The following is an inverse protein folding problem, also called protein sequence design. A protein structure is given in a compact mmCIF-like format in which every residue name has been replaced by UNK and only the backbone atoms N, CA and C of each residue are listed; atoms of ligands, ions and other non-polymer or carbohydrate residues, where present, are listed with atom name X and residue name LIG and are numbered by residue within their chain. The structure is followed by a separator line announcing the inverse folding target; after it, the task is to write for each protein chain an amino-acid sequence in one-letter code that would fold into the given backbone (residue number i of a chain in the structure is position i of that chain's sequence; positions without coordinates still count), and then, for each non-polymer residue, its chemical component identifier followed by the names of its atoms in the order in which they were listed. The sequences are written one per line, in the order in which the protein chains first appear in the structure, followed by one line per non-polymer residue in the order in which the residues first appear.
data_IF_578741781991
#
_entry.id   IF_578741781991
#
_cell.length_a   1.000
_cell.length_b   1.000
_cell.length_c   1.000
_cell.angle_alpha   90.00
_cell.angle_beta   90.00
_cell.angle_gamma   90.00
#
_symmetry.space_group_name_H-M   'P 1'
#
loop_
_entity.id
_entity.type
_entity.pdbx_description
1 polymer ?
#
# COMPACT_ATOMS: atom_id res chain seq x y z
N UNK A 1 27.38 -2.99 -10.44
CA UNK A 1 26.75 -2.46 -11.68
C UNK A 1 25.18 -1.99 -11.96
N UNK A 2 25.47 -0.41 -12.41
CA UNK A 2 24.03 -0.04 -12.03
C UNK A 2 23.12 -0.41 -13.53
N UNK A 3 22.17 -1.15 -13.29
CA UNK A 3 21.38 -1.49 -14.53
C UNK A 3 20.46 0.46 -14.79
N UNK A 4 21.05 0.44 -16.39
CA UNK A 4 20.62 1.55 -16.50
C UNK A 4 19.30 1.28 -16.99
N UNK A 5 18.18 2.23 -16.95
CA UNK A 5 16.41 1.65 -17.31
C UNK A 5 15.98 1.45 -18.94
N UNK A 6 17.35 1.92 -19.31
CA UNK A 6 17.46 1.26 -21.32
C UNK A 6 17.76 -0.38 -21.50
N UNK A 7 18.20 -1.23 -20.36
CA UNK A 7 18.51 -2.71 -20.32
C UNK A 7 17.34 -3.18 -19.77
N UNK A 8 16.14 -3.04 -19.29
CA UNK A 8 15.33 -3.41 -19.14
C UNK A 8 13.96 -4.08 -20.26
N UNK A 9 13.50 -5.07 -19.94
CA UNK A 9 12.86 -6.06 -21.09
C UNK A 9 11.45 -4.30 -21.39
N UNK A 10 11.06 -4.67 -22.33
CA UNK A 10 9.77 -3.55 -23.20
C UNK A 10 8.35 -3.92 -21.94
N UNK A 11 8.55 -5.24 -21.76
CA UNK A 11 7.17 -5.78 -20.75
C UNK A 11 7.40 -5.42 -19.33
N UNK A 12 8.90 -5.38 -19.34
CA UNK A 12 8.63 -4.58 -17.92
C UNK A 12 8.72 -3.53 -17.44
N UNK A 13 9.14 -2.54 -18.72
CA UNK A 13 8.58 -1.09 -18.76
C UNK A 13 7.13 -0.80 -18.51
N UNK A 14 6.13 -1.41 -18.64
CA UNK A 14 4.83 -1.33 -18.28
C UNK A 14 3.80 -1.72 -17.19
N UNK A 15 5.04 -2.43 -16.12
CA UNK A 15 3.89 -3.00 -15.12
C UNK A 15 3.34 -1.47 -14.39
N UNK A 16 1.69 -1.40 -14.51
CA UNK A 16 1.06 -0.38 -14.71
C UNK A 16 0.29 -1.33 -13.00
N UNK A 17 0.38 -0.25 -12.06
CA UNK A 17 -0.65 -0.52 -10.44
C UNK A 17 -1.05 0.29 -10.25
N UNK A 18 -1.93 0.56 -9.32
CA UNK A 18 -2.97 0.97 -8.51
C UNK A 18 -2.05 1.80 -7.21
N UNK A 19 -1.98 2.77 -7.39
CA UNK A 19 -1.50 4.13 -6.26
C UNK A 19 -2.16 4.31 -5.74
N UNK A 20 -2.39 3.80 -3.95
CA UNK A 20 -3.08 4.87 -3.49
C UNK A 20 -2.61 5.65 -2.46
N UNK A 21 -3.08 6.68 -2.69
CA UNK A 21 -2.80 8.37 -1.41
C UNK A 21 -3.49 8.71 -0.35
N UNK A 22 -3.62 8.06 0.33
CA UNK A 22 -4.25 8.94 1.73
C UNK A 22 -3.99 10.64 1.95
N UNK A 23 -5.35 11.04 2.30
CA UNK A 23 -5.28 12.70 2.62
C UNK A 23 -6.12 12.58 3.42
N UNK A 24 -5.88 13.84 4.26
CA UNK A 24 -6.84 14.02 5.42
C UNK A 24 -8.41 14.06 4.84
N UNK A 25 -9.47 14.24 5.30
CA UNK A 25 -10.69 14.04 5.15
C UNK A 25 -11.16 15.89 4.43
N UNK A 26 -11.48 15.48 3.48
CA UNK A 26 -12.14 17.59 2.55
C UNK A 26 -10.87 17.79 1.89
N UNK A 27 -9.72 16.73 1.66
CA UNK A 27 -8.57 17.29 0.66
C UNK A 27 -8.50 16.66 -0.34
N UNK A 28 -9.84 15.60 -0.77
CA UNK A 28 -9.72 14.45 -2.01
C UNK A 28 -9.65 15.30 -3.09
N UNK A 29 -10.30 16.63 -3.41
CA UNK A 29 -10.52 17.28 -4.59
C UNK A 29 -8.99 17.95 -4.87
N UNK A 30 -8.61 18.46 -4.30
CA UNK A 30 -7.25 19.27 -4.02
C UNK A 30 -6.13 17.51 -4.16
N UNK A 31 -6.05 16.83 -3.90
CA UNK A 31 -5.16 15.99 -4.03
C UNK A 31 -5.74 15.36 -5.36
N UNK A 32 -6.64 15.09 -5.64
CA UNK A 32 -7.43 14.54 -7.41
C UNK A 32 -6.52 15.38 -7.99
N UNK A 33 -6.46 16.96 -7.73
CA UNK A 33 -5.98 18.15 -9.03
C UNK A 33 -4.83 17.94 -8.95
N UNK A 34 -3.48 17.66 -7.86
CA UNK A 34 -2.48 17.58 -7.90
C UNK A 34 -2.00 16.14 -8.69
N UNK A 35 -2.36 15.09 -8.16
CA UNK A 35 -2.40 14.12 -9.44
C UNK A 35 -2.80 14.23 -10.30
N UNK A 36 -3.70 14.68 -11.35
CA UNK A 36 -4.15 15.38 -12.53
C UNK A 36 -3.14 15.80 -13.30
N UNK A 37 -2.94 16.64 -12.34
CA UNK A 37 -1.88 17.85 -12.72
C UNK A 37 -0.48 17.30 -12.91
N UNK A 38 0.12 15.89 -12.40
CA UNK A 38 1.42 15.42 -12.83
C UNK A 38 0.73 14.53 -13.74
N UNK A 39 -0.11 14.33 -13.88
CA UNK A 39 -0.46 13.50 -15.54
C UNK A 39 -0.81 12.18 -15.48
N UNK A 40 -1.30 11.58 -13.95
CA UNK A 40 -2.37 10.35 -13.74
C UNK A 40 -3.72 10.53 -13.86
N UNK A 41 -3.74 9.30 -14.29
CA UNK A 41 -5.16 9.01 -13.97
C UNK A 41 -5.63 8.43 -13.21
N UNK A 42 -7.41 9.33 -12.44
CA UNK A 42 -7.55 8.60 -11.60
C UNK A 42 -8.35 7.65 -11.52
N UNK A 43 -8.39 6.63 -10.98
CA UNK A 43 -9.38 5.35 -10.78
C UNK A 43 -10.49 5.61 -9.77
N UNK A 44 -10.20 5.93 -8.43
CA UNK A 44 -11.23 5.82 -7.97
C UNK A 44 -10.74 7.64 -6.71
N UNK A 45 -11.93 7.95 -6.27
CA UNK A 45 -12.35 8.67 -5.10
C UNK A 45 -12.96 8.57 -4.14
N UNK A 46 -12.25 7.88 -2.82
CA UNK A 46 -13.15 7.64 -1.63
C UNK A 46 -12.48 8.55 -0.20
N UNK A 47 -13.49 8.51 0.50
CA UNK A 47 -13.64 9.64 2.03
C UNK A 47 -11.61 9.03 2.70
N UNK A 48 -11.30 10.24 2.71
CA UNK A 48 -9.73 10.06 2.84
C UNK A 48 -8.76 9.77 1.86
N UNK A 49 -8.96 9.09 0.90
CA UNK A 49 -8.00 8.96 -0.44
C UNK A 49 -8.10 8.89 -1.61
N UNK A 50 -7.49 8.76 -2.42
CA UNK A 50 -7.40 8.61 -3.75
C UNK A 50 -6.58 7.69 -4.71
N UNK A 51 -7.06 6.60 -5.31
CA UNK A 51 -6.90 6.17 -6.21
C UNK A 51 -6.28 6.25 -7.59
N UNK A 52 -5.16 5.64 -8.21
CA UNK A 52 -4.52 6.18 -9.60
C UNK A 52 -3.70 5.15 -10.41
N UNK A 53 -3.74 5.50 -11.86
CA UNK A 53 -2.78 4.53 -12.13
C UNK A 53 -1.08 4.95 -11.85
N UNK A 54 -0.02 3.97 -11.99
CA UNK A 54 1.16 4.30 -12.50
C UNK A 54 2.41 3.71 -12.79
N UNK A 55 3.35 4.20 -12.56
CA UNK A 55 4.04 2.94 -12.74
C UNK A 55 5.38 3.53 -11.72
N UNK A 56 6.29 3.00 -11.69
CA UNK A 56 7.50 2.88 -10.98
C UNK A 56 8.08 4.58 -11.06
N UNK A 57 8.23 5.22 -11.73
CA UNK A 57 8.25 6.54 -11.61
C UNK A 57 7.05 7.21 -11.84
N UNK A 58 5.62 6.95 -11.80
CA UNK A 58 4.71 7.56 -10.90
C UNK A 58 4.79 7.92 -9.46
N UNK A 59 4.89 6.22 -8.89
CA UNK A 59 5.13 5.75 -7.34
C UNK A 59 6.74 7.25 -7.08
N UNK A 60 7.61 7.25 -7.61
CA UNK A 60 8.62 8.14 -7.58
C UNK A 60 7.96 9.63 -7.35
N UNK A 61 7.88 9.78 -8.36
CA UNK A 61 7.02 11.54 -8.47
C UNK A 61 6.05 11.71 -7.54
N UNK A 62 5.36 10.56 -7.53
CA UNK A 62 4.26 10.90 -6.06
C UNK A 62 4.62 10.99 -4.97
N UNK A 63 5.45 10.32 -4.26
CA UNK A 63 5.72 10.64 -2.92
C UNK A 63 7.19 11.75 -3.22
N UNK A 64 7.11 12.16 -4.39
CA UNK A 64 8.26 13.72 -4.22
C UNK A 64 7.37 14.71 -4.46
N UNK A 65 6.42 15.05 -5.43
CA UNK A 65 5.89 16.31 -5.76
C UNK A 65 4.47 16.36 -4.83
N UNK A 66 3.49 15.58 -4.23
CA UNK A 66 2.12 15.32 -4.03
C UNK A 66 2.42 15.95 -2.48
N UNK A 67 1.83 16.78 -2.04
CA UNK A 67 1.58 17.83 -0.91
C UNK A 67 0.48 17.81 -0.07
N UNK A 68 -0.77 17.02 -0.33
CA UNK A 68 -1.68 17.04 0.03
C UNK A 68 -1.98 15.52 0.84
N UNK A 69 -0.89 14.55 0.17
CA UNK A 69 -0.76 12.96 0.44
C UNK A 69 0.00 13.15 2.06
N UNK A 70 -0.87 12.30 2.53
CA UNK A 70 0.17 11.79 3.70
C UNK A 70 0.99 10.77 3.54
N UNK A 71 0.76 9.69 2.54
CA UNK A 71 1.99 8.32 1.85
C UNK A 71 1.17 8.04 0.53
N UNK A 72 1.98 7.12 -0.12
CA UNK A 72 1.79 6.35 -1.35
C UNK A 72 2.12 5.06 -1.12
N UNK A 73 1.08 4.81 -1.46
CA UNK A 73 0.94 2.92 -1.27
C UNK A 73 0.92 2.23 -2.69
N UNK A 74 1.25 1.34 -2.56
CA UNK A 74 1.03 -0.16 -3.95
C UNK A 74 -0.08 -0.40 -3.53
N UNK A 75 -0.81 -0.62 -4.22
CA UNK A 75 -2.28 -1.44 -4.25
C UNK A 75 -1.92 -2.44 -4.33
N UNK A 76 -2.47 -3.58 -3.35
CA UNK A 76 -1.84 -5.27 -3.37
C UNK A 76 -3.07 -5.79 -4.03
N UNK A 77 -4.37 -5.57 -3.52
CA UNK A 77 -5.85 -5.90 -3.70
C UNK A 77 -6.73 -5.30 -2.84
N UNK A 78 -7.54 -5.63 -3.45
CA UNK A 78 -8.92 -5.29 -2.69
C UNK A 78 -10.32 -6.89 -2.29
N UNK A 79 -11.21 -6.78 -1.36
CA UNK A 79 -12.28 -8.19 -1.19
C UNK A 79 -12.78 -7.24 0.34
N UNK A 80 -13.98 -8.67 0.21
CA UNK A 80 -15.07 -8.21 1.21
C UNK A 80 -14.86 -9.20 2.16
N UNK A 81 -14.81 -8.98 3.51
CA UNK A 81 -14.70 -9.71 4.69
C UNK A 81 -15.50 -8.99 5.47
N UNK A 82 -16.65 -9.60 6.16
CA UNK A 82 -17.68 -9.30 7.57
C UNK A 82 -17.06 -10.35 8.30
N UNK A 83 -16.39 -11.55 8.36
CA UNK A 83 -15.53 -12.56 9.20
C UNK A 83 -14.12 -12.43 9.30
N UNK A 84 -13.70 -13.08 10.47
CA UNK A 84 -12.32 -13.20 10.54
C UNK A 84 -11.58 -14.04 9.90
N UNK A 85 -12.82 -15.10 9.26
CA UNK A 85 -11.92 -16.26 8.51
C UNK A 85 -12.12 -15.64 7.06
N UNK A 86 -13.05 -14.77 6.61
CA UNK A 86 -13.09 -14.40 5.58
C UNK A 86 -12.19 -13.09 5.15
N UNK A 87 -11.61 -12.38 6.29
CA UNK A 87 -10.22 -11.50 6.32
C UNK A 87 -9.32 -12.54 6.30
N UNK A 88 -8.96 -13.73 7.17
CA UNK A 88 -7.85 -14.52 6.58
C UNK A 88 -7.84 -15.08 5.35
N UNK A 89 -9.08 -15.83 4.64
CA UNK A 89 -8.91 -16.17 3.51
C UNK A 89 -8.46 -15.13 1.95
N UNK A 90 -9.66 -13.82 2.25
CA UNK A 90 -8.70 -13.25 1.20
C UNK A 90 -7.88 -12.09 1.08
N UNK A 91 -7.27 -12.56 2.32
CA UNK A 91 -5.50 -12.00 2.79
C UNK A 91 -4.48 -13.00 2.27
N UNK A 92 -5.06 -14.66 2.15
CA UNK A 92 -4.37 -15.35 1.58
C UNK A 92 -4.21 -15.49 0.69
N UNK A 93 -5.34 -15.03 -0.46
CA UNK A 93 -5.50 -15.29 -1.91
C UNK A 93 -4.60 -14.21 -2.49
N UNK A 94 -4.31 -13.08 -1.89
CA UNK A 94 -2.94 -12.12 -2.51
C UNK A 94 -2.06 -12.43 -3.05
N UNK A 95 -1.79 -11.82 -3.96
CA UNK A 95 -0.69 -12.31 -4.40
C UNK A 95 0.98 -11.54 -4.06
N UNK A 96 1.01 -11.89 -3.09
CA UNK A 96 2.13 -11.25 -2.09
C UNK A 96 3.59 -11.54 -2.34
N UNK A 97 3.93 -12.68 -3.13
CA UNK A 97 5.15 -13.25 -3.50
C UNK A 97 5.61 -12.25 -4.60
N UNK A 98 4.49 -11.49 -5.42
CA UNK A 98 4.84 -10.21 -6.22
C UNK A 98 5.59 -9.15 -5.70
N UNK A 99 5.41 -9.15 -4.32
CA UNK A 99 5.97 -7.52 -3.74
C UNK A 99 6.38 -7.84 -2.70
N UNK A 100 6.56 -9.22 -1.65
CA UNK A 100 7.75 -9.21 -0.62
C UNK A 100 8.49 -10.75 -0.96
N UNK A 101 9.78 -10.28 -1.31
CA UNK A 101 10.87 -11.66 -1.52
C UNK A 101 11.46 -12.26 -0.13
N UNK A 102 11.82 -13.39 -0.36
CA UNK A 102 12.10 -14.41 0.33
C UNK A 102 12.41 -14.35 1.66
N UNK A 103 13.21 -13.23 2.08
CA UNK A 103 14.40 -12.27 2.81
C UNK A 103 13.24 -11.25 3.37
N UNK A 104 12.31 -10.67 2.84
CA UNK A 104 11.80 -9.59 3.39
C UNK A 104 10.75 -9.23 4.93
N UNK A 105 11.46 -8.81 5.30
CA UNK A 105 10.73 -8.63 6.53
C UNK A 105 9.04 -7.90 6.16
N UNK A 106 7.91 -8.60 6.95
CA UNK A 106 6.75 -7.64 6.40
C UNK A 106 6.20 -7.41 7.73
N UNK A 107 5.09 -6.72 7.77
CA UNK A 107 4.42 -6.14 8.86
C UNK A 107 3.18 -5.61 8.65
N UNK A 108 2.24 -5.53 9.18
CA UNK A 108 0.34 -4.86 9.15
C UNK A 108 1.02 -3.25 10.16
N UNK A 109 1.16 -2.45 9.60
CA UNK A 109 2.04 -1.38 9.99
C UNK A 109 0.70 -0.79 10.78
N UNK A 110 -0.84 -0.66 10.13
CA UNK A 110 -1.98 -0.01 10.28
C UNK A 110 -2.76 -0.45 10.00
N UNK A 111 -4.11 -0.68 10.62
CA UNK A 111 -5.27 -1.30 10.06
C UNK A 111 -6.31 -0.22 10.74
N UNK A 112 -7.13 0.10 9.63
CA UNK A 112 -8.14 1.00 10.13
C UNK A 112 -9.31 0.96 9.54
N UNK A 113 -10.40 0.69 10.29
CA UNK A 113 -11.71 0.29 10.67
C UNK A 113 -12.86 1.02 10.55
N UNK A 114 -13.66 1.53 9.60
CA UNK A 114 -14.81 2.15 9.56
C UNK A 114 -16.22 1.84 9.41
N UNK A 115 -17.25 1.38 9.99
CA UNK A 115 -18.27 1.08 9.54
C UNK A 115 -18.51 -0.02 8.74
N UNK A 116 -17.90 -1.25 9.64
CA UNK A 116 -17.36 -2.68 9.23
C UNK A 116 -17.82 -3.23 10.43
N UNK A 117 -17.88 -4.40 10.55
CA UNK A 117 -18.12 -5.66 11.68
C UNK A 117 -16.99 -6.17 12.15
N UNK A 118 -15.59 -6.02 11.32
CA UNK A 118 -14.37 -5.83 12.08
C UNK A 118 -13.58 -5.11 12.69
N UNK A 119 -13.91 -4.51 13.54
CA UNK A 119 -13.47 -3.28 14.14
C UNK A 119 -11.95 -3.47 14.83
N UNK A 120 -11.51 -4.32 15.16
CA UNK A 120 -10.42 -4.54 16.24
C UNK A 120 -9.41 -4.68 15.58
N UNK A 121 -8.51 -2.81 15.65
CA UNK A 121 -7.10 -2.87 14.55
C UNK A 121 -5.75 -4.11 14.99
N UNK A 122 -6.11 -4.31 16.18
CA UNK A 122 -5.00 -5.26 16.63
C UNK A 122 -5.42 -6.97 16.17
N UNK A 123 -6.61 -7.47 16.02
CA UNK A 123 -7.01 -8.68 15.45
C UNK A 123 -6.73 -8.91 14.11
N UNK A 124 -7.13 -7.45 13.52
CA UNK A 124 -6.98 -7.69 12.33
C UNK A 124 -5.83 -7.69 11.61
N UNK A 125 -4.57 -6.82 12.48
CA UNK A 125 -3.37 -6.65 12.40
C UNK A 125 -2.26 -8.48 12.31
N UNK A 126 -3.01 -9.04 13.27
CA UNK A 126 -2.42 -10.28 13.43
C UNK A 126 -2.86 -11.16 12.82
N UNK A 127 -4.28 -11.61 12.16
CA UNK A 127 -4.79 -12.41 11.40
C UNK A 127 -4.07 -12.06 10.05
N UNK A 128 -4.16 -10.96 9.71
CA UNK A 128 -3.67 -10.97 7.62
C UNK A 128 -1.85 -11.45 8.35
N UNK A 129 -1.57 -10.83 9.64
CA UNK A 129 -0.10 -11.45 9.36
C UNK A 129 0.36 -12.85 9.44
N UNK A 130 -0.66 -13.61 9.78
CA UNK A 130 -0.87 -14.91 9.56
C UNK A 130 -0.86 -15.74 8.36
N UNK A 131 -2.09 -14.78 7.57
CA UNK A 131 -2.27 -15.40 6.57
C UNK A 131 -1.40 -15.27 5.83
N UNK A 132 -0.76 -14.13 6.18
CA UNK A 132 0.37 -13.40 4.85
C UNK A 132 1.42 -14.76 4.90
N UNK A 133 1.72 -14.90 6.14
CA UNK A 133 2.98 -16.19 6.55
C UNK A 133 3.11 -17.39 5.99
N UNK A 134 1.38 -17.77 5.58
CA UNK A 134 1.11 -19.21 5.11
C UNK A 134 0.99 -18.95 3.92
N UNK A 135 0.46 -17.79 3.14
CA UNK A 135 0.67 -17.84 1.76
C UNK A 135 2.04 -17.74 1.24
N UNK A 136 3.14 -17.21 2.01
CA UNK A 136 4.66 -16.90 1.06
C UNK A 136 5.63 -18.29 1.52
N UNK A 137 5.00 -19.00 3.07
CA UNK A 137 5.62 -20.02 3.17
C UNK A 137 5.11 -21.36 2.13
N UNK A 138 3.86 -21.62 2.10
CA UNK A 138 3.55 -22.03 0.68
C UNK A 138 3.81 -21.88 -0.86
N UNK A 139 4.78 -20.54 -1.21
CA UNK A 139 5.11 -20.36 -1.91
C UNK A 139 6.16 -20.39 -2.61
N UNK A 140 7.09 -19.66 -1.54
CA UNK A 140 8.62 -19.97 -0.79
C UNK A 140 9.17 -21.62 -0.97
N UNK A 141 8.21 -22.10 -0.53
CA UNK A 141 8.65 -24.01 0.35
C UNK A 141 9.71 -23.71 1.67
N UNK A 142 9.26 -22.91 2.46
CA UNK A 142 10.16 -22.78 3.26
C UNK A 142 9.10 -22.45 4.50
N UNK A 143 10.37 -23.13 5.44
CA UNK A 143 9.01 -23.60 7.19
C UNK A 143 9.38 -22.08 7.96
N UNK A 144 10.26 -21.05 7.51
CA UNK A 144 10.68 -20.04 8.13
C UNK A 144 11.24 -19.10 7.72
N UNK A 145 10.76 -17.71 7.93
CA UNK A 145 11.41 -16.43 7.35
C UNK A 145 12.65 -15.99 8.08
N UNK A 146 13.63 -15.36 7.67
CA UNK A 146 14.53 -14.89 8.26
C UNK A 146 13.94 -13.53 8.38
N UNK A 147 13.93 -12.62 7.96
CA UNK A 147 12.82 -11.02 7.89
C UNK A 147 14.41 -10.49 8.24
N UNK A 148 15.78 -10.93 7.09
CA UNK A 148 16.69 -9.76 7.50
C UNK A 148 16.93 -8.98 6.12
N UNK A 149 15.72 -8.81 5.60
CA UNK A 149 15.92 -8.38 4.40
C UNK A 149 15.41 -7.16 3.92
N UNK A 150 14.88 -6.65 2.62
CA UNK A 150 14.02 -5.12 2.85
C UNK A 150 12.74 -5.28 3.80
N UNK A 151 12.52 -4.17 4.36
CA UNK A 151 10.87 -3.72 5.57
C UNK A 151 9.77 -3.07 4.12
N UNK A 152 8.76 -4.14 4.55
CA UNK A 152 7.47 -4.38 3.93
C UNK A 152 6.60 -3.97 4.64
N UNK A 153 6.42 -2.57 5.06
CA UNK A 153 4.97 -1.91 5.92
C UNK A 153 3.76 -2.36 4.88
N UNK A 154 2.89 -2.82 5.41
CA UNK A 154 1.37 -2.97 5.14
C UNK A 154 0.41 -1.90 5.95
N UNK A 155 -0.81 -1.17 5.33
CA UNK A 155 -1.79 -0.59 5.27
C UNK A 155 -2.86 -0.92 5.28
N UNK A 156 -4.21 -1.17 5.81
CA UNK A 156 -5.42 -2.10 5.55
C UNK A 156 -5.92 -0.46 5.74
N UNK A 157 -7.16 -0.63 5.21
CA UNK A 157 -8.42 0.19 5.02
C UNK A 157 -9.43 -1.02 5.04
N UNK A 158 -10.62 -0.92 6.44
CA UNK A 158 -11.72 -1.71 6.38
C UNK A 158 -12.81 -0.12 6.27
N UNK A 159 -13.46 -0.48 5.00
CA UNK A 159 -14.66 0.18 4.80
C UNK A 159 -15.74 -0.12 4.82
N UNK A 160 -16.95 -0.27 5.20
CA UNK A 160 -18.49 -0.36 5.14
C UNK A 160 -18.15 -2.35 4.45
N UNK A 161 -17.09 -2.99 5.40
CA UNK A 161 -16.56 -4.89 5.06
C UNK A 161 -15.84 -4.90 3.85
N UNK A 162 -15.63 -3.34 2.92
CA UNK A 162 -14.31 -3.49 1.68
C UNK A 162 -13.14 -3.90 2.58
N UNK A 163 -12.06 -4.23 2.58
CA UNK A 163 -10.97 -4.67 2.94
C UNK A 163 -9.73 -3.92 1.59
N UNK A 164 -9.08 -2.63 1.80
CA UNK A 164 -8.49 -2.56 0.53
C UNK A 164 -6.78 -2.99 1.36
N UNK A 165 -6.25 -3.14 0.50
CA UNK A 165 -4.74 -3.65 1.56
C UNK A 165 -4.20 -2.82 0.31
N UNK A 166 -2.57 -2.12 0.92
CA UNK A 166 -1.55 -1.20 0.77
C UNK A 166 -0.27 -1.73 0.98
N UNK A 167 0.67 -1.47 0.18
CA UNK A 167 1.80 -1.77 0.70
C UNK A 167 2.40 -0.37 0.94
N UNK A 168 3.33 0.06 1.46
CA UNK A 168 3.63 1.55 1.99
C UNK A 168 5.23 1.28 1.17
N UNK A 169 5.09 3.17 0.96
CA UNK A 169 6.78 2.82 -0.19
C UNK A 169 6.96 4.31 0.60
N UNK A 170 6.49 4.48 1.27
CA UNK A 170 6.63 6.28 1.75
C UNK A 170 8.02 6.23 2.50
N UNK A 171 8.02 4.90 3.55
CA UNK A 171 8.49 5.21 4.86
C UNK A 171 8.39 6.33 5.95
N UNK A 172 9.07 7.50 6.02
CA UNK A 172 8.26 8.60 6.99
C UNK A 172 7.09 9.16 6.19
N UNK A 173 5.86 9.67 7.22
CA UNK A 173 5.13 10.49 6.86
C UNK A 173 5.38 11.49 5.74
N UNK A 174 5.01 12.04 5.04
CA UNK A 174 5.19 13.15 3.59
C UNK A 174 5.05 14.27 4.00
N UNK A 175 4.31 14.76 5.18
CA UNK A 175 4.51 15.78 5.79
C UNK A 175 5.63 16.52 6.84
N UNK A 176 6.69 15.18 7.31
CA UNK A 176 7.62 15.12 7.51
C UNK A 176 8.50 15.57 7.14
N UNK A 177 8.35 16.12 5.67
CA UNK A 177 9.69 16.46 4.73
C UNK A 177 10.59 17.38 5.23
N UNK A 178 12.07 17.59 5.15
CA UNK A 178 12.97 18.43 5.60
C UNK A 178 12.53 19.53 5.01
N UNK A 179 12.22 20.12 4.08
CA UNK A 179 11.96 21.42 3.42
C UNK A 179 10.99 22.16 4.78
N UNK A 180 9.98 21.71 5.02
CA UNK A 180 9.04 22.14 5.81
C UNK A 180 9.35 22.57 7.68
N UNK A 181 10.62 23.50 7.47
CA UNK A 181 11.25 23.47 8.52
C UNK A 181 10.44 24.36 9.89
N UNK A 182 9.27 24.60 9.77
CA UNK A 182 8.32 25.32 10.62
C UNK A 182 7.27 24.81 10.37
N UNK A 183 6.73 23.67 11.79
CA UNK A 183 5.83 23.10 12.01
C UNK A 183 5.10 23.84 13.26
N UNK A 184 3.96 24.06 12.95
CA UNK A 184 3.10 24.84 14.12
C UNK A 184 3.00 23.76 15.16
N UNK A 185 3.12 23.79 16.59
CA UNK A 185 2.74 22.93 17.27
C UNK A 185 1.59 22.45 18.06
#
# INVERSE_FOLDING_TARGET
MCVTIEDRDPEERMRRFELIAPCHFGMESVLKREITDLGYDITEVADGRVTFFGDEEALCRANIFLRTAERILIKVGSFHAETFEELFQGTKELPWEEYIPKDGKFWVAKAASVKSKLFSPSDIQSIMKKAMVERLKAQYDISWFPEDGAGFPIRVFLMKDEVTVGLDSTGESLHKRGYRKLTAK
#
